data_IF_239585887395
#
_entry.id   IF_239585887395
#
_cell.length_a   1.000
_cell.length_b   1.000
_cell.length_c   1.000
_cell.angle_alpha   90.00
_cell.angle_beta   90.00
_cell.angle_gamma   90.00
#
_symmetry.space_group_name_H-M   'P 1'
#
loop_
_entity.id
_entity.type
_entity.pdbx_description
1 polymer ?
#
# COMPACT_ATOMS: atom_id res chain seq x y z
N UNK A 1 -20.17 -52.55 -15.41
CA UNK A 1 -21.05 -53.21 -16.94
C UNK A 1 -21.26 -52.04 -18.11
N UNK A 2 -21.15 -51.85 -18.93
CA UNK A 2 -21.30 -50.80 -19.44
C UNK A 2 -23.23 -50.52 -19.91
N UNK A 3 -23.70 -49.72 -19.74
CA UNK A 3 -24.92 -49.44 -19.49
C UNK A 3 -25.63 -49.94 -20.98
N UNK A 4 -24.75 -49.42 -21.84
CA UNK A 4 -25.64 -49.47 -23.67
C UNK A 4 -25.48 -51.42 -23.53
N UNK A 5 -24.81 -52.57 -22.95
CA UNK A 5 -24.70 -53.73 -23.34
C UNK A 5 -25.45 -54.33 -22.63
N UNK A 6 -26.22 -53.66 -21.24
CA UNK A 6 -27.41 -54.45 -20.39
C UNK A 6 -28.84 -54.40 -21.12
N UNK A 7 -28.45 -53.11 -21.96
CA UNK A 7 -29.89 -52.60 -22.33
C UNK A 7 -30.04 -53.86 -23.61
N UNK A 8 -29.15 -53.74 -24.60
CA UNK A 8 -28.97 -54.49 -25.86
C UNK A 8 -29.26 -55.73 -25.41
N UNK A 9 -29.45 -56.57 -24.77
CA UNK A 9 -28.77 -58.11 -23.77
C UNK A 9 -30.38 -58.40 -23.57
N UNK A 10 -31.17 -57.14 -22.97
CA UNK A 10 -32.33 -57.41 -22.39
C UNK A 10 -33.41 -56.61 -23.37
N UNK A 11 -33.18 -56.17 -24.33
CA UNK A 11 -33.92 -56.19 -25.61
C UNK A 11 -34.19 -57.55 -26.09
N UNK A 12 -32.92 -58.01 -26.86
CA UNK A 12 -32.69 -59.22 -27.38
C UNK A 12 -33.75 -60.53 -26.35
N UNK A 13 -33.64 -60.73 -25.31
CA UNK A 13 -33.85 -61.25 -24.44
C UNK A 13 -35.63 -61.64 -24.49
N UNK A 14 -36.23 -60.63 -24.75
CA UNK A 14 -37.42 -60.08 -24.62
C UNK A 14 -37.81 -60.11 -26.48
N UNK A 15 -37.20 -60.10 -27.13
CA UNK A 15 -37.33 -60.48 -28.41
C UNK A 15 -37.94 -61.45 -28.60
N UNK A 16 -36.74 -62.37 -28.14
CA UNK A 16 -36.95 -63.94 -28.63
C UNK A 16 -37.79 -64.73 -27.42
N UNK A 17 -38.07 -64.34 -26.36
CA UNK A 17 -39.30 -64.32 -25.46
C UNK A 17 -40.48 -64.42 -25.84
N UNK A 18 -40.78 -63.21 -26.99
CA UNK A 18 -41.80 -62.87 -27.43
C UNK A 18 -42.13 -63.97 -28.74
N UNK A 19 -40.82 -64.18 -29.42
CA UNK A 19 -40.71 -65.44 -30.97
C UNK A 19 -41.32 -66.46 -30.58
N UNK A 20 -40.64 -67.37 -29.35
CA UNK A 20 -41.11 -68.49 -29.10
C UNK A 20 -42.44 -68.46 -28.16
N UNK A 21 -42.74 -67.47 -27.78
CA UNK A 21 -44.63 -67.17 -27.00
C UNK A 21 -45.20 -67.62 -28.51
N UNK A 22 -44.99 -66.53 -29.49
CA UNK A 22 -45.80 -66.84 -30.81
C UNK A 22 -46.14 -68.23 -31.43
N UNK A 23 -44.45 -69.04 -31.33
CA UNK A 23 -44.40 -70.27 -31.98
C UNK A 23 -45.37 -71.16 -30.99
N UNK A 24 -45.32 -71.27 -30.18
CA UNK A 24 -46.25 -72.25 -28.70
C UNK A 24 -47.63 -71.83 -29.25
N UNK A 25 -48.37 -70.18 -29.40
CA UNK A 25 -49.34 -70.38 -29.65
C UNK A 25 -49.83 -71.07 -30.89
N UNK A 26 -48.82 -71.22 -32.07
CA UNK A 26 -49.40 -71.62 -33.08
C UNK A 26 -49.10 -73.42 -33.16
N UNK A 27 -48.75 -73.58 -32.45
CA UNK A 27 -47.93 -75.26 -32.77
C UNK A 27 -48.61 -76.21 -31.54
N UNK A 28 -49.30 -75.43 -29.94
CA UNK A 28 -49.80 -76.18 -29.14
C UNK A 28 -50.94 -75.27 -28.82
N UNK A 29 -52.03 -76.56 -27.93
CA UNK A 29 -53.80 -75.86 -28.09
C UNK A 29 -53.71 -74.46 -27.13
N UNK A 30 -54.73 -74.17 -27.67
CA UNK A 30 -54.68 -72.14 -27.42
C UNK A 30 -54.43 -72.07 -25.25
N UNK A 31 -54.88 -72.77 -24.80
CA UNK A 31 -54.94 -72.81 -23.44
C UNK A 31 -53.21 -72.59 -23.27
N UNK A 32 -52.53 -73.39 -23.61
CA UNK A 32 -51.12 -73.35 -22.87
C UNK A 32 -50.21 -71.93 -23.54
N UNK A 33 -50.37 -71.79 -24.72
CA UNK A 33 -50.39 -70.41 -25.77
C UNK A 33 -50.83 -68.62 -24.71
N UNK A 34 -52.05 -69.30 -24.09
CA UNK A 34 -52.78 -67.76 -23.02
C UNK A 34 -52.08 -68.07 -21.84
N UNK A 35 -52.06 -69.16 -21.10
CA UNK A 35 -51.40 -69.38 -20.01
C UNK A 35 -49.59 -68.84 -20.04
N UNK A 36 -48.87 -69.09 -21.24
CA UNK A 36 -47.15 -68.86 -21.60
C UNK A 36 -47.35 -66.82 -21.70
N UNK A 37 -48.65 -66.93 -22.29
CA UNK A 37 -48.53 -64.84 -22.73
C UNK A 37 -48.53 -64.30 -21.48
N UNK A 38 -49.63 -64.96 -20.51
CA UNK A 38 -50.10 -64.24 -18.90
C UNK A 38 -48.75 -64.27 -18.32
N UNK A 39 -47.96 -65.25 -18.07
CA UNK A 39 -46.48 -65.58 -17.52
C UNK A 39 -45.90 -64.20 -18.16
N UNK A 40 -45.36 -63.97 -19.26
CA UNK A 40 -44.74 -63.24 -19.90
C UNK A 40 -44.46 -61.72 -19.54
N UNK A 41 -46.58 -61.52 -19.36
CA UNK A 41 -46.50 -60.29 -19.16
C UNK A 41 -46.53 -60.10 -17.34
N UNK A 42 -47.15 -60.52 -16.82
CA UNK A 42 -46.62 -60.62 -15.43
C UNK A 42 -45.38 -60.44 -14.98
N UNK A 43 -44.20 -61.44 -15.48
CA UNK A 43 -42.97 -61.00 -15.63
C UNK A 43 -42.62 -59.65 -15.96
N UNK A 44 -43.15 -59.05 -17.13
CA UNK A 44 -42.68 -57.98 -17.69
C UNK A 44 -42.89 -56.92 -16.50
N UNK A 45 -44.21 -57.10 -16.23
CA UNK A 45 -44.69 -55.99 -14.52
C UNK A 45 -43.79 -55.99 -14.20
N UNK A 46 -43.74 -57.14 -13.63
CA UNK A 46 -42.63 -57.29 -12.16
C UNK A 46 -41.08 -56.63 -12.82
N UNK A 47 -40.52 -56.78 -13.69
CA UNK A 47 -39.23 -56.51 -14.28
C UNK A 47 -39.42 -54.53 -14.39
N UNK A 48 -40.63 -54.20 -14.64
CA UNK A 48 -40.88 -52.74 -14.66
C UNK A 48 -40.83 -52.08 -13.05
N UNK A 49 -41.19 -53.02 -12.75
CA UNK A 49 -41.62 -52.67 -11.32
C UNK A 49 -39.97 -52.44 -10.66
N UNK A 50 -39.52 -53.23 -10.41
CA UNK A 50 -38.47 -53.34 -10.02
C UNK A 50 -37.54 -52.18 -11.07
N UNK A 51 -37.54 -52.13 -12.17
CA UNK A 51 -36.50 -50.93 -13.00
C UNK A 51 -36.97 -49.59 -12.74
N UNK A 52 -38.17 -49.08 -12.25
CA UNK A 52 -38.67 -48.13 -11.71
C UNK A 52 -38.41 -47.63 -10.09
N UNK A 53 -38.14 -48.88 -9.27
CA UNK A 53 -38.08 -48.71 -7.99
C UNK A 53 -36.17 -48.84 -7.99
N UNK A 54 -35.62 -49.36 -9.22
CA UNK A 54 -33.93 -48.34 -9.04
C UNK A 54 -33.88 -47.54 -9.48
N UNK A 55 -34.78 -47.05 -10.24
CA UNK A 55 -35.08 -45.23 -10.59
C UNK A 55 -35.08 -44.58 -10.09
N UNK A 56 -35.46 -44.42 -8.18
CA UNK A 56 -35.80 -44.25 -7.24
C UNK A 56 -35.41 -42.81 -7.44
N UNK A 57 -35.92 -40.97 -7.46
CA UNK A 57 -35.12 -39.89 -7.44
C UNK A 57 -33.90 -39.49 -6.61
N UNK A 58 -34.34 -40.11 -5.43
CA UNK A 58 -33.95 -39.41 -4.45
C UNK A 58 -32.66 -40.24 -3.90
N UNK A 59 -32.02 -41.47 -4.50
CA UNK A 59 -30.64 -42.04 -4.52
C UNK A 59 -30.05 -41.13 -5.28
N UNK A 60 -30.35 -41.19 -6.99
CA UNK A 60 -29.73 -40.24 -7.45
C UNK A 60 -29.08 -38.99 -7.72
N UNK A 61 -30.49 -38.49 -6.92
CA UNK A 61 -30.00 -36.87 -6.58
C UNK A 61 -29.08 -37.03 -5.31
N UNK A 62 -29.63 -37.72 -4.69
CA UNK A 62 -28.36 -37.03 -2.76
C UNK A 62 -26.82 -37.79 -3.61
N UNK A 63 -26.92 -38.63 -4.46
CA UNK A 63 -25.42 -39.12 -4.55
C UNK A 63 -24.55 -38.20 -5.50
N UNK A 64 -25.45 -37.23 -6.40
CA UNK A 64 -25.08 -36.54 -6.94
C UNK A 64 -24.99 -35.13 -6.29
N UNK A 65 -26.20 -34.83 -5.56
CA UNK A 65 -25.66 -33.71 -4.55
C UNK A 65 -24.37 -33.33 -3.59
N UNK A 66 -23.89 -34.93 -3.09
CA UNK A 66 -23.02 -35.02 -2.56
C UNK A 66 -21.60 -34.93 -3.22
N UNK A 67 -21.66 -35.57 -3.93
CA UNK A 67 -20.31 -35.28 -5.40
C UNK A 67 -20.27 -34.20 -5.94
N UNK A 68 -21.35 -32.96 -6.25
CA UNK A 68 -21.37 -32.15 -6.39
C UNK A 68 -20.84 -30.92 -5.11
N UNK A 69 -21.40 -31.03 -4.07
CA UNK A 69 -21.37 -30.63 -2.95
C UNK A 69 -19.54 -30.82 -2.30
N UNK A 70 -19.61 -31.92 -2.54
CA UNK A 70 -17.58 -32.49 -1.91
C UNK A 70 -17.02 -31.57 -3.25
N UNK A 71 -17.03 -31.85 -4.72
CA UNK A 71 -15.98 -31.37 -5.74
C UNK A 71 -16.30 -29.58 -5.32
N UNK A 72 -17.18 -28.76 -5.50
CA UNK A 72 -17.65 -27.50 -5.39
C UNK A 72 -16.85 -27.21 -4.05
N UNK A 73 -17.14 -27.77 -2.95
CA UNK A 73 -16.45 -26.94 -1.77
C UNK A 73 -14.99 -27.07 -1.98
N UNK A 74 -14.33 -28.34 -2.32
CA UNK A 74 -12.73 -28.18 -2.37
C UNK A 74 -12.34 -27.36 -3.06
N UNK A 75 -13.26 -27.27 -4.45
CA UNK A 75 -12.55 -26.71 -5.74
C UNK A 75 -12.45 -25.17 -5.30
N UNK A 76 -13.06 -24.79 -4.73
CA UNK A 76 -14.00 -23.05 -4.34
C UNK A 76 -13.00 -23.15 -3.28
N UNK A 77 -13.11 -23.49 -2.26
CA UNK A 77 -12.05 -23.39 -1.08
C UNK A 77 -10.34 -23.26 -1.48
N UNK A 78 -9.84 -24.35 -2.12
CA UNK A 78 -8.58 -24.24 -2.10
C UNK A 78 -8.11 -23.07 -3.47
N UNK A 79 -9.36 -23.00 -4.46
CA UNK A 79 -8.99 -21.97 -5.12
C UNK A 79 -9.40 -20.38 -4.52
N UNK A 80 -10.35 -19.80 -3.88
CA UNK A 80 -10.45 -18.93 -3.35
C UNK A 80 -9.09 -18.84 -1.91
N UNK A 81 -8.41 -19.61 -1.31
CA UNK A 81 -7.65 -19.29 -0.60
C UNK A 81 -6.36 -19.16 -1.07
N UNK A 82 -5.99 -19.69 -2.67
CA UNK A 82 -4.71 -19.66 -3.03
C UNK A 82 -5.20 -18.26 -3.72
N UNK A 83 -6.10 -17.79 -3.98
CA UNK A 83 -6.59 -16.23 -4.79
C UNK A 83 -5.88 -15.05 -3.55
N UNK A 84 -6.76 -15.44 -2.70
CA UNK A 84 -5.99 -14.68 -1.12
C UNK A 84 -5.13 -14.65 -0.58
N UNK A 85 -4.42 -15.59 -0.67
CA UNK A 85 -2.58 -15.38 -0.51
C UNK A 85 -1.94 -14.84 -1.29
N UNK A 86 -2.50 -14.78 -2.75
CA UNK A 86 -2.15 -14.15 -3.82
C UNK A 86 -2.15 -12.84 -3.44
N UNK A 87 -3.31 -12.42 -3.32
CA UNK A 87 -4.15 -10.65 -3.11
C UNK A 87 -3.10 -10.79 -1.83
N UNK A 88 -3.06 -11.47 -0.83
CA UNK A 88 -2.27 -10.26 0.43
C UNK A 88 -0.90 -10.10 0.26
N UNK A 89 -0.16 -11.27 -0.69
CA UNK A 89 1.23 -11.28 -1.10
C UNK A 89 1.57 -9.87 -2.20
N UNK A 90 0.16 -9.52 -2.98
CA UNK A 90 0.27 -8.35 -3.78
C UNK A 90 0.51 -6.97 -3.51
N UNK A 91 -0.38 -7.32 -2.25
CA UNK A 91 -0.84 -5.85 -0.97
C UNK A 91 0.04 -5.22 -0.16
N UNK A 92 1.04 -6.45 0.09
CA UNK A 92 2.21 -6.63 1.41
C UNK A 92 2.98 -6.01 0.29
N UNK A 93 3.66 -6.29 -0.88
CA UNK A 93 4.54 -5.62 -1.58
C UNK A 93 4.39 -4.62 -2.23
N UNK A 94 3.26 -4.36 -2.31
CA UNK A 94 2.88 -2.45 -3.32
C UNK A 94 2.98 -2.02 -2.23
N UNK A 95 1.95 -2.37 -0.99
CA UNK A 95 2.15 -1.32 0.50
C UNK A 95 3.74 -0.96 0.68
N UNK A 96 4.52 -2.03 0.90
CA UNK A 96 5.56 -1.59 1.26
C UNK A 96 6.34 -0.81 0.44
N UNK A 97 6.17 -1.32 -0.66
CA UNK A 97 7.21 -0.80 -1.87
C UNK A 97 6.64 1.06 -2.10
N UNK A 98 5.83 1.30 -2.63
CA UNK A 98 4.94 2.20 -3.32
C UNK A 98 4.85 3.38 -1.33
N UNK A 99 4.36 2.55 -0.36
CA UNK A 99 4.66 3.70 0.81
C UNK A 99 5.68 4.00 1.01
N UNK A 100 6.38 2.42 1.65
CA UNK A 100 8.00 2.82 1.53
C UNK A 100 8.22 3.69 0.88
N UNK A 101 8.79 3.88 -0.46
CA UNK A 101 9.37 5.03 -1.36
C UNK A 101 8.95 6.32 -1.10
N UNK A 102 7.61 6.36 -0.72
CA UNK A 102 6.72 7.61 -1.15
C UNK A 102 6.58 8.35 -0.15
N UNK A 103 6.57 7.68 1.50
CA UNK A 103 6.84 8.47 2.99
C UNK A 103 8.40 8.73 2.58
N UNK A 104 9.65 7.62 2.52
CA UNK A 104 11.00 8.15 2.62
C UNK A 104 11.07 9.27 1.48
N UNK A 105 10.99 9.79 0.41
CA UNK A 105 11.24 10.25 -0.46
C UNK A 105 10.42 11.94 -0.27
N UNK A 106 9.26 11.84 0.63
CA UNK A 106 8.31 12.84 1.05
C UNK A 106 8.95 13.49 2.15
N UNK A 107 9.42 12.71 3.33
CA UNK A 107 9.99 13.37 4.29
C UNK A 107 11.42 13.52 4.28
N UNK A 108 12.18 13.06 3.08
CA UNK A 108 13.66 13.14 2.92
C UNK A 108 13.32 14.49 2.39
N UNK A 109 12.49 14.55 1.06
CA UNK A 109 12.73 16.17 0.17
C UNK A 109 12.42 17.27 1.43
N UNK A 110 10.94 16.71 1.88
CA UNK A 110 10.25 17.85 3.12
C UNK A 110 11.25 18.46 3.99
N UNK A 111 12.15 17.55 4.72
CA UNK A 111 12.31 17.45 5.82
C UNK A 111 13.98 18.53 5.40
N UNK A 112 14.64 18.15 4.42
CA UNK A 112 15.47 18.66 3.75
C UNK A 112 15.46 20.12 3.37
N UNK A 113 14.15 20.15 2.41
CA UNK A 113 14.04 21.76 2.20
C UNK A 113 13.60 22.65 3.28
N UNK A 114 12.90 21.90 4.58
CA UNK A 114 12.39 22.86 5.54
C UNK A 114 13.72 23.30 6.58
N UNK A 115 14.82 22.17 6.22
CA UNK A 115 15.84 22.35 7.13
C UNK A 115 16.84 23.49 6.63
N UNK A 116 16.79 23.59 5.37
CA UNK A 116 17.37 24.86 4.35
C UNK A 116 16.99 26.22 4.51
N UNK A 117 15.42 26.08 4.36
CA UNK A 117 14.75 27.05 4.98
C UNK A 117 15.24 28.03 5.92
N UNK A 118 15.12 27.27 7.42
CA UNK A 118 15.60 27.37 8.29
C UNK A 118 17.10 27.74 8.36
N UNK A 119 17.90 27.33 7.83
CA UNK A 119 19.07 27.82 7.77
C UNK A 119 19.25 29.11 7.19
N UNK A 120 18.49 29.52 6.19
CA UNK A 120 18.67 30.69 5.69
C UNK A 120 17.88 32.37 6.50
N UNK A 121 16.73 31.46 6.95
CA UNK A 121 16.40 32.49 7.69
C UNK A 121 17.11 32.44 9.07
N UNK A 122 17.87 31.31 9.95
CA UNK A 122 18.51 32.07 10.67
C UNK A 122 20.26 32.84 10.39
N UNK A 123 20.63 32.55 8.84
CA UNK A 123 21.66 33.31 8.49
C UNK A 123 21.36 34.57 8.59
N UNK A 124 20.24 34.58 8.14
CA UNK A 124 19.74 36.21 7.36
C UNK A 124 19.29 36.90 8.41
N UNK A 125 18.67 36.72 9.75
CA UNK A 125 18.32 36.83 11.14
C UNK A 125 19.41 37.31 11.64
N UNK A 126 20.71 36.60 12.22
CA UNK A 126 21.99 37.12 12.21
C UNK A 126 22.63 37.76 11.59
N UNK A 127 22.57 37.66 10.52
CA UNK A 127 23.23 39.12 9.70
C UNK A 127 22.59 40.25 9.48
N UNK A 128 21.31 40.29 10.01
CA UNK A 128 20.49 41.50 9.84
C UNK A 128 20.85 41.85 11.82
N UNK A 129 20.13 41.15 12.50
CA UNK A 129 19.73 41.63 13.98
C UNK A 129 21.24 41.86 14.62
N UNK A 130 22.36 40.97 14.54
CA UNK A 130 23.32 40.93 15.15
C UNK A 130 23.82 42.00 14.40
N UNK A 131 24.59 42.51 12.86
CA UNK A 131 25.07 43.06 12.32
C UNK A 131 24.95 44.57 12.70
N UNK A 132 23.65 44.98 12.71
CA UNK A 132 23.40 46.01 12.41
C UNK A 132 23.53 46.36 14.19
N UNK A 133 22.75 45.46 15.82
CA UNK A 133 23.28 45.71 16.53
C UNK A 133 24.88 45.70 16.71
N UNK A 134 25.36 45.32 16.78
CA UNK A 134 27.11 45.04 16.55
C UNK A 134 27.59 46.80 15.72
N UNK A 135 26.96 47.03 14.50
CA UNK A 135 27.42 47.78 13.78
C UNK A 135 27.20 49.29 14.77
N UNK A 136 26.21 49.43 14.91
CA UNK A 136 25.54 50.52 15.57
C UNK A 136 26.13 50.45 16.85
N UNK A 137 26.39 49.61 17.59
CA UNK A 137 27.39 50.21 18.89
C UNK A 137 28.67 50.28 19.20
N UNK A 138 29.38 49.10 17.83
CA UNK A 138 30.61 50.04 17.99
C UNK A 138 30.53 51.13 17.32
N UNK A 139 29.95 51.43 16.59
CA UNK A 139 30.10 52.88 16.19
C UNK A 139 29.47 53.96 17.12
N UNK A 140 28.67 54.17 18.09
CA UNK A 140 28.28 54.68 18.92
C UNK A 140 29.14 54.80 20.26
N UNK A 141 29.62 54.00 20.45
CA UNK A 141 30.79 53.76 20.93
C UNK A 141 32.11 54.01 21.07
N UNK A 142 32.71 54.02 19.71
CA UNK A 142 33.68 54.60 19.31
C UNK A 142 33.62 56.10 19.08
N UNK A 143 32.31 56.42 18.24
CA UNK A 143 32.06 58.04 18.44
C UNK A 143 32.01 58.40 19.66
N UNK A 144 31.33 58.02 20.87
CA UNK A 144 31.28 58.76 22.56
C UNK A 144 32.55 58.66 22.91
N UNK A 145 33.10 57.61 22.84
CA UNK A 145 34.42 56.99 23.72
C UNK A 145 35.60 57.76 22.97
N UNK A 146 35.79 57.01 21.88
CA UNK A 146 36.95 57.33 20.93
C UNK A 146 36.91 58.95 20.96
N UNK A 147 35.89 59.48 20.01
CA UNK A 147 35.78 60.76 19.39
C UNK A 147 36.09 61.83 20.60
N UNK A 148 34.89 61.42 21.62
CA UNK A 148 34.90 62.43 22.88
C UNK A 148 36.32 62.62 23.54
N UNK A 149 37.05 61.87 23.84
CA UNK A 149 38.42 61.51 24.46
C UNK A 149 39.22 62.08 23.69
N UNK A 150 39.34 61.81 22.46
CA UNK A 150 40.59 62.38 21.49
C UNK A 150 40.26 64.20 21.40
N UNK A 151 38.91 64.49 21.29
CA UNK A 151 38.35 65.97 21.20
C UNK A 151 38.98 66.88 22.52
N UNK A 152 38.91 66.19 23.81
CA UNK A 152 39.16 66.20 25.15
C UNK A 152 40.85 66.65 25.01
N UNK A 153 41.31 65.53 24.70
CA UNK A 153 42.92 65.40 24.96
C UNK A 153 43.64 65.75 24.23
N UNK A 154 42.85 66.97 22.77
CA UNK A 154 43.64 67.61 21.70
C UNK A 154 43.73 69.08 21.95
N UNK A 155 42.18 69.12 22.39
CA UNK A 155 41.96 70.77 22.86
C UNK A 155 43.08 70.93 23.94
N UNK A 156 42.82 70.30 25.30
CA UNK A 156 43.64 70.68 26.16
C UNK A 156 44.94 70.60 25.57
N UNK A 157 45.88 69.76 25.03
CA UNK A 157 47.10 69.86 24.64
C UNK A 157 47.10 70.75 24.07
N UNK A 158 46.91 71.22 22.63
CA UNK A 158 46.90 72.34 22.25
C UNK A 158 47.00 73.19 22.74
N UNK A 159 45.94 73.85 23.67
CA UNK A 159 45.39 74.99 24.44
C UNK A 159 46.88 74.79 25.45
N UNK A 160 47.26 73.86 25.71
CA UNK A 160 48.25 73.97 27.42
C UNK A 160 49.96 74.73 25.66
N UNK A 161 50.08 73.70 24.97
CA UNK A 161 51.23 74.09 24.08
C UNK A 161 51.02 75.51 23.92
N UNK A 162 49.86 75.87 23.68
CA UNK A 162 50.15 77.46 22.81
C UNK A 162 50.29 78.39 23.87
N UNK A 163 49.76 78.13 24.96
CA UNK A 163 49.89 78.91 26.28
C UNK A 163 51.54 78.77 26.60
N UNK A 164 51.44 77.99 26.76
CA UNK A 164 53.46 77.82 27.27
C UNK A 164 54.02 78.48 26.24
N UNK A 165 53.72 78.22 25.01
CA UNK A 165 54.71 78.95 24.07
C UNK A 165 54.50 80.58 23.59
N UNK A 166 53.20 80.65 24.19
CA UNK A 166 53.43 82.17 24.23
C UNK A 166 53.37 82.97 25.31
N UNK A 167 53.83 82.30 26.83
CA UNK A 167 54.17 82.83 28.02
C UNK A 167 55.76 82.62 27.60
N UNK A 168 56.21 81.78 27.59
CA UNK A 168 58.17 81.59 26.57
C UNK A 168 58.34 82.94 25.68
N UNK A 169 57.32 83.36 24.45
CA UNK A 169 57.78 84.21 24.00
C UNK A 169 57.65 85.78 24.53
N UNK A 170 56.69 85.54 25.31
CA UNK A 170 56.43 87.13 26.16
C UNK A 170 57.31 87.33 27.21
N UNK A 171 57.92 86.24 27.47
CA UNK A 171 59.31 86.36 28.91
C UNK A 171 60.91 86.81 27.69
N UNK A 172 60.78 85.68 26.33
CA UNK A 172 62.23 86.48 25.72
C UNK A 172 61.66 87.69 24.75
N UNK A 173 60.29 88.63 24.66
CA UNK A 173 59.75 89.55 24.22
C UNK A 173 60.35 90.94 25.61
N UNK A 174 60.40 90.84 27.02
CA UNK A 174 60.97 91.44 27.75
C UNK A 174 62.21 92.05 28.39
N UNK A 175 62.33 90.79 28.44
CA UNK A 175 64.56 90.40 28.53
C UNK A 175 64.69 91.32 27.03
N UNK A 176 64.17 91.65 26.13
CA UNK A 176 65.43 92.55 25.15
C UNK A 176 65.10 94.12 25.32
N UNK A 177 64.01 94.58 26.03
CA UNK A 177 63.55 95.85 26.60
C UNK A 177 64.93 96.16 27.88
N UNK A 178 65.12 95.44 28.56
CA UNK A 178 65.74 95.68 29.69
C UNK A 178 67.47 96.09 29.14
N UNK A 179 67.80 95.93 27.63
CA UNK A 179 69.20 96.21 27.62
C UNK A 179 69.51 97.56 27.14
N UNK A 180 68.50 98.09 26.71
CA UNK A 180 68.91 99.65 25.68
C UNK A 180 68.08 100.77 27.13
N UNK A 181 68.64 100.69 27.80
CA UNK A 181 68.27 102.36 28.82
C UNK A 181 69.61 102.88 29.15
#
# INVERSE_FOLDING_TARGET
MNPNRADFVIDLTYGLLIFVAIALILVVETVVGIAFGLGVLASYTVHIGWKMARFDPDWMTKDVAEQVEQSVTREVEDTITKEMDEVTKQVEEKVTEDVGETVEQTVEETVSDEMDEVTKQVEEKVTEDVGETVEQTVEKTVEETVGDTVEETVEETVEETISEELEDKKESEDETDEDTA
#
